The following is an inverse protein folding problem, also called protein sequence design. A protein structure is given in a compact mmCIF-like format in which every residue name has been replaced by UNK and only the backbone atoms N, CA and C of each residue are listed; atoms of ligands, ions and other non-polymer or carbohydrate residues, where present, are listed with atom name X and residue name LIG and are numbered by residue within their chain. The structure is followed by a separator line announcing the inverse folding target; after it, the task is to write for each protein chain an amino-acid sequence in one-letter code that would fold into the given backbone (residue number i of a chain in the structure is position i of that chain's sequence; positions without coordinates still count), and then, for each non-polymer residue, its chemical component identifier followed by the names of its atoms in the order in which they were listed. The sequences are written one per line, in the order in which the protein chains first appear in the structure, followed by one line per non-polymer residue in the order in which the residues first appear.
data_IF_096537744485
#
_entry.id   IF_096537744485
#
_cell.length_a   1.000
_cell.length_b   1.000
_cell.length_c   1.000
_cell.angle_alpha   90.00
_cell.angle_beta   90.00
_cell.angle_gamma   90.00
#
_symmetry.space_group_name_H-M   'P 1'
#
loop_
_entity.id
_entity.type
_entity.pdbx_description
1 polymer ?
#
# COMPACT_ATOMS: atom_id res chain seq x y z
N UNK A 1 14.13 3.97 5.52
CA UNK A 1 13.59 5.36 4.71
C UNK A 1 12.15 5.34 5.46
N UNK A 2 11.35 4.48 5.60
CA UNK A 2 10.16 4.89 6.68
C UNK A 2 10.37 5.07 8.05
N UNK A 3 10.74 4.49 8.40
CA UNK A 3 11.08 4.51 10.24
C UNK A 3 11.29 6.20 10.89
N UNK A 4 12.62 6.68 9.18
CA UNK A 4 13.17 8.26 9.97
C UNK A 4 11.81 8.90 9.33
N UNK A 5 11.30 8.75 8.67
CA UNK A 5 10.42 9.44 8.52
C UNK A 5 9.49 9.53 9.48
N UNK A 6 8.86 8.19 10.65
CA UNK A 6 7.76 8.48 11.16
C UNK A 6 8.57 9.23 12.87
N UNK A 7 9.66 8.77 13.13
CA UNK A 7 10.93 9.02 13.95
C UNK A 7 10.66 10.74 13.87
N UNK A 8 11.08 11.40 12.58
CA UNK A 8 11.40 12.62 12.45
C UNK A 8 10.02 13.73 12.61
N UNK A 9 8.91 12.89 12.14
CA UNK A 9 7.76 13.26 12.05
C UNK A 9 7.15 13.69 13.78
N UNK A 10 7.33 12.58 14.78
CA UNK A 10 6.80 12.02 15.62
C UNK A 10 7.60 13.27 17.09
N UNK A 11 9.08 13.18 16.79
CA UNK A 11 9.74 14.12 17.03
C UNK A 11 9.63 15.69 17.29
N UNK A 12 8.20 16.27 15.67
CA UNK A 12 8.17 17.29 15.98
C UNK A 12 7.11 17.51 16.26
N UNK A 13 5.99 16.55 16.39
CA UNK A 13 4.38 16.56 16.84
C UNK A 13 4.46 15.31 17.52
N UNK A 14 4.04 14.96 17.94
CA UNK A 14 4.02 13.46 18.75
C UNK A 14 2.42 13.08 18.21
N UNK A 15 2.00 13.93 17.85
CA UNK A 15 0.07 13.98 17.86
C UNK A 15 0.48 13.10 16.44
N UNK A 16 1.38 13.70 15.54
CA UNK A 16 1.08 12.68 14.35
C UNK A 16 0.84 11.09 13.77
N UNK A 17 -0.08 10.71 13.75
CA UNK A 17 -0.10 9.36 13.63
C UNK A 17 0.46 8.68 12.11
N UNK A 18 0.79 7.81 12.20
CA UNK A 18 1.73 6.79 10.92
C UNK A 18 0.96 5.32 11.02
N UNK A 19 0.70 5.30 9.76
CA UNK A 19 0.21 4.12 9.18
C UNK A 19 0.81 3.70 8.57
N UNK A 20 0.64 1.99 8.49
CA UNK A 20 1.42 1.23 7.58
C UNK A 20 0.89 0.57 6.80
N UNK A 21 0.75 0.87 5.49
CA UNK A 21 0.02 0.00 4.63
C UNK A 21 0.62 -1.20 3.61
N UNK A 22 0.30 -2.11 3.83
CA UNK A 22 0.88 -3.80 3.73
C UNK A 22 -0.06 -4.11 2.67
N UNK A 23 1.10 -4.97 1.29
CA UNK A 23 0.26 -5.37 0.00
C UNK A 23 -0.19 -6.73 0.73
N UNK A 24 -0.77 -7.59 0.15
CA UNK A 24 -1.06 -9.00 0.04
C UNK A 24 0.19 -9.95 0.22
N UNK A 25 0.20 -11.01 0.47
CA UNK A 25 1.31 -11.87 0.75
C UNK A 25 2.55 -11.44 1.75
N UNK A 26 2.35 -10.38 2.22
CA UNK A 26 2.98 -9.76 3.91
C UNK A 26 2.77 -10.16 5.10
N UNK A 27 3.49 -9.94 5.79
CA UNK A 27 3.53 -10.35 7.62
C UNK A 27 3.49 -8.46 8.05
N UNK A 28 3.75 -8.08 7.50
CA UNK A 28 3.70 -6.43 7.98
C UNK A 28 2.73 -5.84 8.63
N UNK A 29 0.97 -6.24 7.99
CA UNK A 29 -0.50 -5.80 8.52
C UNK A 29 -0.26 -6.67 9.56
N UNK A 30 -0.32 -8.01 10.32
CA UNK A 30 -0.77 -8.92 10.73
C UNK A 30 0.94 -8.68 11.92
N UNK A 31 2.01 -8.31 11.75
CA UNK A 31 3.07 -7.86 12.71
C UNK A 31 2.39 -6.64 13.78
N UNK A 32 2.19 -5.49 12.93
CA UNK A 32 1.40 -3.93 13.64
C UNK A 32 0.08 -4.63 13.88
N UNK A 33 -0.19 -5.30 14.03
CA UNK A 33 -2.13 -5.40 14.41
C UNK A 33 -2.03 -6.28 15.48
N UNK A 34 -1.06 -7.18 15.62
CA UNK A 34 -0.97 -8.19 16.52
C UNK A 34 0.02 -8.75 17.22
N UNK A 35 1.55 -8.08 16.64
CA UNK A 35 2.47 -8.76 17.18
C UNK A 35 2.57 -9.82 16.08
N UNK A 36 1.98 -10.61 15.37
CA UNK A 36 2.48 -11.80 14.30
C UNK A 36 2.89 -11.71 13.40
N UNK A 37 3.61 -12.41 12.96
CA UNK A 37 4.73 -12.56 11.76
C UNK A 37 4.05 -13.01 10.37
N UNK A 38 2.68 -14.09 10.67
CA UNK A 38 2.06 -14.74 9.62
C UNK A 38 1.65 -13.87 8.42
N UNK A 39 2.26 -14.50 7.22
CA UNK A 39 1.29 -13.89 6.11
C UNK A 39 0.16 -13.46 6.10
N UNK A 40 -0.58 -12.29 5.04
CA UNK A 40 -1.89 -12.41 4.84
C UNK A 40 -1.99 -12.30 3.50
N UNK A 41 -2.78 -13.53 3.21
CA UNK A 41 -3.12 -13.78 1.47
C UNK A 41 -2.26 -14.69 0.85
N UNK A 42 -2.36 -14.46 -0.46
CA UNK A 42 -1.38 -15.40 -1.33
C UNK A 42 -0.77 -14.27 -1.90
N UNK A 43 0.53 -14.95 -2.62
CA UNK A 43 1.78 -13.88 -3.00
C UNK A 43 1.23 -12.90 -3.73
N UNK A 44 1.31 -11.74 -3.90
CA UNK A 44 1.23 -10.46 -4.28
C UNK A 44 1.60 -10.11 -5.85
N UNK A 45 1.27 -9.78 -6.92
CA UNK A 45 1.99 -9.64 -8.00
C UNK A 45 3.11 -7.87 -7.80
N UNK A 46 2.55 -7.52 -6.65
CA UNK A 46 3.45 -6.04 -6.15
C UNK A 46 4.39 -6.43 -6.55
N UNK A 47 5.82 -5.75 -6.93
CA UNK A 47 6.78 -5.90 -6.75
C UNK A 47 7.46 -4.74 -5.74
N UNK A 48 8.75 -5.28 -5.22
CA UNK A 48 9.35 -4.02 -4.48
C UNK A 48 8.93 -3.82 -3.10
N UNK A 49 7.79 -4.31 -2.55
CA UNK A 49 7.16 -4.26 -1.34
C UNK A 49 6.52 -5.50 -0.36
N UNK A 50 6.06 -4.96 0.85
CA UNK A 50 5.61 -6.53 1.17
C UNK A 50 6.96 -7.37 2.44
N UNK A 51 7.13 -7.67 3.63
CA UNK A 51 7.81 -8.10 3.87
C UNK A 51 7.68 -9.29 4.70
N UNK A 52 7.97 -10.63 4.91
CA UNK A 52 7.72 -11.49 6.05
C UNK A 52 8.80 -11.48 7.35
N UNK A 53 8.77 -10.41 7.72
CA UNK A 53 10.34 -10.87 8.39
C UNK A 53 10.92 -9.45 9.24
N UNK A 54 11.04 -8.88 10.39
CA UNK A 54 11.48 -7.59 11.01
C UNK A 54 12.99 -7.54 10.60
N UNK A 55 13.34 -6.49 10.40
CA UNK A 55 14.85 -6.14 9.81
C UNK A 55 14.93 -4.89 11.26
N UNK A 56 16.24 -4.95 11.30
CA UNK A 56 16.77 -3.66 12.62
C UNK A 56 15.90 -2.36 12.40
N UNK A 57 16.01 -2.69 10.64
CA UNK A 57 15.42 -1.09 10.10
C UNK A 57 14.02 -0.56 11.12
N UNK A 58 13.48 -2.03 11.21
CA UNK A 58 11.94 -2.17 11.70
C UNK A 58 11.36 -1.81 12.68
N UNK A 59 12.51 -2.66 13.98
CA UNK A 59 12.48 -3.36 14.97
C UNK A 59 11.87 -2.16 16.33
N UNK A 60 12.05 -0.44 16.08
CA UNK A 60 11.68 0.31 16.25
C UNK A 60 10.74 1.69 15.83
N UNK A 61 10.05 0.61 14.86
CA UNK A 61 9.29 1.99 13.88
C UNK A 61 8.26 1.60 14.63
N UNK A 62 7.76 3.08 15.22
CA UNK A 62 6.21 3.62 15.37
C UNK A 62 5.37 3.31 15.03
N UNK A 63 4.75 2.55 14.80
CA UNK A 63 3.45 2.65 13.44
C UNK A 63 2.02 2.61 14.42
N UNK A 64 1.29 3.64 14.31
CA UNK A 64 -0.06 3.70 15.54
C UNK A 64 -1.91 2.73 14.68
N UNK A 65 -1.36 2.73 13.38
CA UNK A 65 -2.48 2.00 12.40
C UNK A 65 -1.67 1.46 11.33
N UNK A 66 -2.30 0.22 10.97
CA UNK A 66 -2.05 -0.98 10.00
C UNK A 66 -3.21 -1.21 9.33
N UNK A 67 -2.92 -1.45 7.56
CA UNK A 67 -4.14 -1.60 6.66
C UNK A 67 -3.85 -2.06 5.89
N UNK A 68 -4.05 -3.15 5.19
CA UNK A 68 -4.20 -4.48 4.69
C UNK A 68 -4.67 -4.03 3.32
N UNK A 69 -4.28 -4.60 2.17
CA UNK A 69 -4.78 -3.96 0.89
C UNK A 69 -4.20 -4.99 0.00
N UNK A 70 -5.34 -6.31 -0.62
CA UNK A 70 -5.04 -7.42 -1.53
C UNK A 70 -5.42 -6.27 -3.28
N UNK A 71 -4.95 -7.65 -3.89
CA UNK A 71 -4.24 -7.22 -5.29
C UNK A 71 -5.18 -6.45 -6.07
N UNK A 72 -6.53 -7.08 -5.94
CA UNK A 72 -8.02 -6.19 -6.29
C UNK A 72 -8.09 -5.11 -6.04
N UNK A 73 -7.83 -4.61 -4.72
CA UNK A 73 -8.22 -3.05 -4.37
C UNK A 73 -6.81 -2.49 -5.10
N UNK A 74 -6.12 -3.01 -5.05
CA UNK A 74 -4.70 -2.04 -5.54
C UNK A 74 -4.85 -2.05 -6.89
N UNK A 75 -5.18 -2.69 -8.06
CA UNK A 75 -5.24 -2.62 -8.97
C UNK A 75 -6.32 -1.81 -9.82
N UNK A 76 -7.84 -2.37 -9.39
CA UNK A 76 -8.76 -1.45 -9.20
C UNK A 76 -8.15 0.21 -9.30
N UNK A 77 -7.88 0.59 -8.09
CA UNK A 77 -7.24 2.27 -7.50
C UNK A 77 -6.56 2.37 -8.37
N UNK A 78 -5.39 2.00 -8.92
CA UNK A 78 -4.58 2.35 -10.14
C UNK A 78 -5.23 2.90 -11.26
N UNK A 79 -5.98 1.83 -11.81
CA UNK A 79 -6.99 2.32 -13.57
C UNK A 79 -8.02 3.24 -12.69
N UNK A 80 -8.52 3.70 -11.84
CA UNK A 80 -9.48 4.81 -11.24
C UNK A 80 -8.73 5.45 -11.41
N UNK A 81 -6.95 5.57 -10.59
CA UNK A 81 -6.06 7.06 -10.95
C UNK A 81 -6.03 7.61 -11.92
N UNK A 82 -5.81 6.48 -13.16
CA UNK A 82 -5.32 6.48 -14.88
C UNK A 82 -6.45 7.27 -15.12
N UNK A 83 -7.78 6.65 -15.19
CA UNK A 83 -9.03 7.62 -15.91
C UNK A 83 -9.25 8.36 -15.13
N UNK A 84 -9.49 8.75 -13.99
CA UNK A 84 -9.69 10.11 -13.04
C UNK A 84 -9.32 11.22 -13.08
N UNK A 85 -8.14 10.54 -12.64
CA UNK A 85 -6.64 12.12 -12.60
C UNK A 85 -5.83 11.59 -13.42
N UNK A 86 -5.60 10.88 -14.35
CA UNK A 86 -4.65 10.82 -15.38
C UNK A 86 -3.15 10.34 -14.69
N UNK A 87 -3.45 10.10 -13.82
CA UNK A 87 -1.96 9.63 -12.69
C UNK A 87 -1.49 7.89 -13.02
N UNK A 88 -0.31 7.90 -14.22
CA UNK A 88 0.53 6.59 -14.42
C UNK A 88 1.06 6.10 -13.28
N UNK A 89 0.59 5.44 -12.34
CA UNK A 89 1.23 5.41 -11.15
C UNK A 89 1.39 3.80 -11.15
N UNK A 90 2.56 3.37 -10.24
CA UNK A 90 3.21 2.04 -9.81
C UNK A 90 2.29 1.38 -8.91
N UNK A 91 2.40 -0.09 -8.55
CA UNK A 91 1.85 -0.74 -7.91
C UNK A 91 2.28 -0.34 -5.93
N UNK A 92 3.00 0.09 -5.82
CA UNK A 92 3.35 0.55 -4.48
C UNK A 92 2.32 1.47 -4.11
N UNK A 93 2.11 2.45 -4.90
CA UNK A 93 1.38 3.58 -4.61
C UNK A 93 0.04 3.59 -4.63
N UNK A 94 -0.36 2.28 -5.33
CA UNK A 94 -2.07 1.98 -5.29
C UNK A 94 -1.98 1.35 -4.08
N UNK A 95 -1.36 0.43 -3.42
CA UNK A 95 -1.29 0.46 -2.21
C UNK A 95 -1.38 1.31 -0.55
N UNK A 96 -0.58 2.18 -1.80
CA UNK A 96 -0.30 3.29 -0.77
C UNK A 96 -1.56 4.26 -0.30
N UNK A 97 -2.61 4.74 -1.51
CA UNK A 97 -3.49 5.31 -1.68
C UNK A 97 -5.12 4.91 -0.98
N UNK A 98 -4.89 2.93 -1.77
CA UNK A 98 -5.87 2.57 -0.87
C UNK A 98 -5.92 2.88 0.96
N UNK A 99 -4.36 2.67 1.34
CA UNK A 99 -4.09 2.65 2.80
C UNK A 99 -4.89 3.81 3.60
N UNK A 100 -4.46 4.53 2.52
CA UNK A 100 -4.67 6.30 2.80
C UNK A 100 -6.35 6.70 2.53
N UNK A 101 -6.98 6.04 1.95
CA UNK A 101 -8.37 6.03 1.77
C UNK A 101 -9.16 4.84 2.80
N UNK A 102 -8.50 4.21 3.22
CA UNK A 102 -8.85 3.25 4.73
C UNK A 102 -9.07 4.15 5.64
N UNK A 103 -7.75 4.97 5.86
CA UNK A 103 -7.17 5.64 6.97
C UNK A 103 -8.56 6.81 7.15
N UNK A 104 -8.64 7.58 6.19
CA UNK A 104 -9.80 8.67 5.79
C UNK A 104 -10.79 7.97 6.42
N UNK A 105 -11.66 6.80 5.88
CA UNK A 105 -12.74 6.44 6.17
C UNK A 105 -12.89 6.54 7.78
N UNK A 106 -11.85 5.92 8.49
CA UNK A 106 -11.59 5.19 10.41
C UNK A 106 -11.64 6.85 10.78
N UNK A 107 -10.65 7.69 10.24
CA UNK A 107 -10.55 8.73 11.24
C UNK A 107 -11.39 9.81 10.94
N UNK A 108 -12.73 9.61 9.66
CA UNK A 108 -13.30 10.84 9.29
C UNK A 108 -12.87 11.74 8.89
N UNK A 109 -13.71 13.22 8.65
CA UNK A 109 -13.57 14.35 8.21
C UNK A 109 -12.66 14.76 8.89
N UNK A 110 -12.39 16.37 8.30
CA UNK A 110 -11.50 17.52 9.30
C UNK A 110 -9.35 17.22 9.71
N UNK A 111 -9.11 15.87 9.06
CA UNK A 111 -8.19 15.55 8.92
C UNK A 111 -7.22 15.34 7.33
N UNK A 112 -5.89 15.60 7.57
CA UNK A 112 -4.64 15.82 6.37
C UNK A 112 -4.60 14.21 6.59
N UNK A 113 -4.53 13.89 5.40
CA UNK A 113 -3.55 12.37 5.41
C UNK A 113 -2.45 12.32 4.35
N UNK A 114 -1.41 12.20 4.50
CA UNK A 114 -0.18 12.50 3.74
C UNK A 114 0.10 11.21 3.54
N UNK A 115 0.22 10.60 2.29
CA UNK A 115 0.89 9.30 1.32
C UNK A 115 2.31 9.75 0.11
N UNK A 116 2.46 8.84 -0.01
CA UNK A 116 3.50 8.40 -1.24
C UNK A 116 2.98 7.84 -2.37
N UNK A 117 3.59 8.82 -3.29
CA UNK A 117 3.09 8.25 -4.70
C UNK A 117 4.79 8.02 -5.35
N UNK A 118 5.63 6.39 -5.42
CA UNK A 118 6.50 5.80 -5.23
C UNK A 118 7.29 6.32 -6.98
N UNK A 119 6.47 5.47 -8.00
CA UNK A 119 7.15 5.03 -9.04
C UNK A 119 5.62 5.25 -9.67
N UNK A 120 6.52 4.97 -11.56
CA UNK A 120 5.51 5.30 -12.46
C UNK A 120 5.21 3.75 -13.05
N UNK A 121 3.74 3.63 -13.50
CA UNK A 121 3.49 2.96 -14.13
C UNK A 121 3.99 1.77 -15.18
N UNK A 122 5.21 2.46 -16.24
CA UNK A 122 5.90 1.53 -16.78
C UNK A 122 6.77 0.40 -16.47
N UNK A 123 7.57 0.36 -15.04
CA UNK A 123 7.73 -0.57 -14.70
C UNK A 123 7.22 -1.83 -14.85
N UNK A 124 5.78 -1.47 -14.58
CA UNK A 124 4.94 -2.71 -13.97
C UNK A 124 3.40 -2.89 -15.17
N UNK A 125 4.46 -2.45 -16.72
CA UNK A 125 3.71 -2.40 -18.21
C UNK A 125 3.05 -3.65 -18.41
N UNK A 126 3.84 -4.80 -18.48
CA UNK A 126 3.67 -6.11 -18.85
C UNK A 126 2.61 -6.82 -17.96
N UNK A 127 2.46 -6.43 -16.94
CA UNK A 127 1.12 -7.10 -16.16
C UNK A 127 0.26 -6.06 -15.80
N UNK A 128 0.51 -4.94 -15.75
CA UNK A 128 -0.98 -4.01 -15.30
C UNK A 128 -1.51 -3.53 -16.49
N UNK A 129 -1.19 -4.09 -17.55
CA UNK A 129 -1.78 -3.28 -19.02
C UNK A 129 -1.79 -5.09 -19.85
N UNK A 130 -1.56 -6.11 -19.42
CA UNK A 130 -1.41 -6.93 -20.02
C UNK A 130 -3.03 -7.86 -19.71
N UNK A 131 -3.80 -8.40 -21.05
CA UNK A 131 -5.19 -8.67 -20.63
C UNK A 131 -4.92 -10.15 -20.13
N UNK A 132 -4.26 -10.70 -20.55
CA UNK A 132 -3.74 -12.13 -20.04
C UNK A 132 -3.57 -12.60 -18.74
N UNK A 133 -2.73 -11.94 -18.82
CA UNK A 133 -2.04 -11.46 -16.96
C UNK A 133 -2.96 -10.95 -15.81
N UNK A 134 -4.08 -10.46 -16.43
CA UNK A 134 -4.80 -9.90 -15.63
C UNK A 134 -5.76 -11.45 -15.37
N UNK A 135 -6.16 -11.50 -16.24
CA UNK A 135 -7.40 -12.82 -16.06
C UNK A 135 -6.83 -13.85 -15.69
N UNK A 136 -5.31 -14.52 -15.55
CA UNK A 136 -4.89 -15.56 -15.03
C UNK A 136 -4.62 -15.28 -13.49
N UNK A 137 -4.82 -14.09 -13.16
CA UNK A 137 -4.64 -14.11 -12.00
C UNK A 137 -5.74 -13.39 -11.03
N UNK A 138 -6.66 -13.73 -11.74
CA UNK A 138 -8.38 -13.41 -11.33
C UNK A 138 -8.23 -11.55 -10.68
N UNK A 139 -7.41 -10.94 -11.73
CA UNK A 139 -7.54 -9.05 -11.42
C UNK A 139 -8.58 -8.44 -12.08
N UNK A 140 -9.23 -7.46 -11.56
CA UNK A 140 -9.84 -6.61 -12.41
C UNK A 140 -9.46 -6.19 -14.17
N UNK A 141 -10.15 -6.50 -15.05
CA UNK A 141 -9.46 -5.76 -16.14
C UNK A 141 -10.81 -4.15 -16.39
N UNK A 142 -10.06 -3.15 -16.27
CA UNK A 142 -11.12 -2.25 -16.94
C UNK A 142 -11.24 -2.41 -18.63
N UNK A 143 -12.46 -1.69 -18.87
CA UNK A 143 -13.50 -1.68 -20.09
C UNK A 143 -12.45 -0.67 -21.49
N UNK A 144 -11.62 0.14 -20.63
CA UNK A 144 -10.42 0.88 -21.58
C UNK A 144 -9.52 0.10 -22.18
N UNK A 145 -8.95 -0.91 -21.67
CA UNK A 145 -8.15 -1.97 -21.63
C UNK A 145 -7.93 -2.59 -22.74
#
# INVERSE_FOLDING_TARGET
VYKRQGIGLKSRDKNIQIACTDSQGSSMYNYFTSGNLEKKGDPSFTEGIGQARITKNLEKCEVDMSYYVDDKECIEMLFKLIKTEGLFLGTSSGVNVMGAIKMAKELGPGNTIVTILCDDANKYYDKMFNKDFLNDNGLPLPDWL
#
